data_IF_448420062234
#
_entry.id   IF_448420062234
#
_cell.length_a   1.000
_cell.length_b   1.000
_cell.length_c   1.000
_cell.angle_alpha   90.00
_cell.angle_beta   90.00
_cell.angle_gamma   90.00
#
_symmetry.space_group_name_H-M   'P 1'
#
loop_
_entity.id
_entity.type
_entity.pdbx_description
1 polymer ?
#
# COMPACT_ATOMS: atom_id res chain seq x y z
N UNK A 1 8.85 -19.07 -5.39
CA UNK A 1 7.79 -18.86 -4.70
C UNK A 1 7.92 -18.38 -3.11
N UNK A 2 8.29 -19.48 -2.78
CA UNK A 2 8.61 -19.97 -1.12
C UNK A 2 8.89 -18.53 -0.28
N UNK A 3 10.52 -18.30 -1.25
CA UNK A 3 10.67 -16.43 -0.57
C UNK A 3 9.71 -15.54 -0.75
N UNK A 4 9.24 -15.29 -1.40
CA UNK A 4 7.95 -14.02 -1.73
C UNK A 4 6.87 -14.59 -0.92
N UNK A 5 6.20 -15.49 -0.69
CA UNK A 5 5.42 -16.28 0.08
C UNK A 5 5.66 -15.88 1.69
N UNK A 6 7.00 -16.18 2.01
CA UNK A 6 7.18 -15.90 3.50
C UNK A 6 7.62 -14.84 3.87
N UNK A 7 8.33 -14.03 3.37
CA UNK A 7 8.33 -11.77 2.84
C UNK A 7 6.98 -11.56 3.22
N UNK A 8 6.00 -12.27 2.66
CA UNK A 8 4.88 -11.78 1.91
C UNK A 8 3.38 -12.15 3.52
N UNK A 9 3.81 -13.12 4.13
CA UNK A 9 2.96 -13.80 5.19
C UNK A 9 3.28 -12.91 6.54
N UNK A 10 5.13 -12.74 7.18
CA UNK A 10 5.66 -11.97 7.19
C UNK A 10 5.28 -10.82 7.77
N UNK A 11 4.83 -9.95 6.61
CA UNK A 11 4.72 -8.26 6.78
C UNK A 11 3.73 -8.31 6.88
N UNK A 12 2.60 -9.34 6.18
CA UNK A 12 1.20 -9.52 6.73
C UNK A 12 0.55 -9.79 8.21
N UNK A 13 1.65 -10.72 8.87
CA UNK A 13 1.28 -10.74 10.26
C UNK A 13 1.88 -9.61 10.96
N UNK A 14 2.75 -8.72 10.78
CA UNK A 14 3.44 -7.90 11.66
C UNK A 14 2.16 -6.19 11.25
N UNK A 15 1.50 -6.28 10.52
CA UNK A 15 0.32 -5.57 9.84
C UNK A 15 -0.53 -6.08 10.71
N UNK A 16 -0.74 -6.87 10.99
CA UNK A 16 -1.76 -7.49 11.96
C UNK A 16 -1.91 -7.56 13.42
N UNK A 17 -0.30 -7.19 13.53
CA UNK A 17 0.02 -7.22 15.22
C UNK A 17 -0.15 -5.88 15.56
N UNK A 18 -0.20 -4.93 14.57
CA UNK A 18 -0.10 -3.63 14.83
C UNK A 18 -1.63 -3.20 15.11
N UNK A 19 -2.34 -3.42 14.11
CA UNK A 19 -3.79 -3.36 14.23
C UNK A 19 -4.44 -4.07 15.41
N UNK A 20 -3.96 -5.42 15.79
CA UNK A 20 -4.69 -5.87 17.06
C UNK A 20 -4.50 -5.17 17.95
N UNK A 21 -3.36 -4.27 17.92
CA UNK A 21 -2.80 -3.95 19.19
C UNK A 21 -2.93 -2.29 19.07
N UNK A 22 -3.77 -1.53 18.70
CA UNK A 22 -4.41 -0.16 17.99
C UNK A 22 -3.23 0.91 17.61
N UNK A 23 -2.15 0.19 17.01
CA UNK A 23 -0.66 1.20 16.43
C UNK A 23 -0.91 1.79 15.12
N UNK A 24 -2.23 2.44 14.92
CA UNK A 24 -2.76 2.58 13.49
C UNK A 24 -1.73 3.46 12.42
N UNK A 25 -1.46 4.35 13.03
CA UNK A 25 0.24 4.83 12.10
C UNK A 25 1.28 4.25 11.57
N UNK A 26 1.41 3.38 12.55
CA UNK A 26 2.77 2.38 11.95
C UNK A 26 1.86 1.12 11.52
N UNK A 27 0.85 0.83 11.30
CA UNK A 27 0.12 -0.26 10.73
C UNK A 27 -0.15 0.38 9.60
N UNK A 28 -0.63 1.58 9.46
CA UNK A 28 -1.02 2.59 7.92
C UNK A 28 0.86 2.48 7.33
N UNK A 29 1.73 2.91 7.99
CA UNK A 29 3.44 2.65 7.43
C UNK A 29 3.65 1.93 6.84
N UNK A 30 3.54 0.83 7.85
CA UNK A 30 3.83 -0.05 7.18
C UNK A 30 2.75 -0.95 5.62
N UNK A 31 1.84 -0.84 6.31
CA UNK A 31 1.15 -1.01 4.42
C UNK A 31 1.77 -0.36 3.39
N UNK A 32 1.53 0.91 3.10
CA UNK A 32 2.56 1.69 2.47
C UNK A 32 3.50 1.58 1.99
N UNK A 33 4.30 1.05 3.08
CA UNK A 33 5.85 0.34 2.49
C UNK A 33 5.68 -0.84 1.65
N UNK A 34 4.87 -1.84 2.31
CA UNK A 34 4.59 -3.02 1.53
C UNK A 34 4.62 -2.84 0.24
N UNK A 35 3.19 -1.97 0.11
CA UNK A 35 2.44 -1.43 -1.25
C UNK A 35 3.35 -0.97 -2.43
N UNK A 36 4.99 -0.50 -1.65
CA UNK A 36 5.93 -0.25 -2.46
C UNK A 36 6.36 -0.85 -2.91
N UNK A 37 6.96 -1.83 -1.86
CA UNK A 37 7.82 -3.48 -2.48
C UNK A 37 6.90 -4.07 -2.99
N UNK A 38 5.81 -4.02 -3.52
CA UNK A 38 4.54 -4.79 -4.35
C UNK A 38 5.17 -3.93 -5.54
N UNK A 39 5.02 -2.89 -5.67
CA UNK A 39 5.40 -2.37 -6.34
C UNK A 39 6.66 -2.53 -7.41
N UNK A 40 7.30 -2.09 -6.59
CA UNK A 40 9.09 -3.05 -7.34
C UNK A 40 9.15 -4.33 -7.59
N UNK A 41 8.67 -5.27 -7.04
CA UNK A 41 8.63 -6.65 -7.40
C UNK A 41 7.68 -7.10 -9.30
N UNK A 42 6.74 -5.76 -9.22
CA UNK A 42 6.01 -6.01 -10.44
C UNK A 42 6.80 -5.49 -11.46
N UNK A 43 8.26 -4.39 -11.76
CA UNK A 43 8.43 -3.36 -11.82
C UNK A 43 10.22 -3.94 -12.25
N UNK A 44 10.18 -3.78 -14.16
CA UNK A 44 12.18 -4.34 -14.14
C UNK A 44 12.74 -3.77 -14.04
N UNK A 45 12.83 -2.39 -13.38
CA UNK A 45 14.12 -1.55 -13.09
C UNK A 45 14.53 -1.85 -11.49
N UNK A 46 15.46 -1.34 -11.26
CA UNK A 46 16.01 -1.02 -10.13
C UNK A 46 15.43 -0.60 -8.88
N UNK A 47 15.00 0.63 -9.52
CA UNK A 47 13.57 1.28 -7.85
C UNK A 47 12.38 1.83 -8.34
N UNK A 48 11.19 0.95 -7.57
CA UNK A 48 10.57 1.71 -8.26
C UNK A 48 10.34 3.29 -7.97
N UNK A 49 9.17 4.07 -8.44
CA UNK A 49 8.71 5.54 -8.30
C UNK A 49 7.34 5.69 -8.24
N UNK A 50 6.93 6.69 -7.54
CA UNK A 50 5.40 7.08 -7.90
C UNK A 50 4.43 6.74 -9.42
N UNK A 51 5.19 6.56 -10.06
CA UNK A 51 4.49 5.80 -11.24
C UNK A 51 3.72 4.89 -10.97
N UNK A 52 4.98 3.77 -11.01
CA UNK A 52 5.03 2.09 -10.20
C UNK A 52 4.09 2.04 -9.48
N UNK A 53 4.07 2.72 -7.91
CA UNK A 53 3.25 3.17 -6.79
C UNK A 53 1.76 2.88 -7.70
N UNK A 54 1.44 3.87 -8.59
CA UNK A 54 0.16 4.35 -8.41
C UNK A 54 -0.74 2.64 -9.64
N UNK A 55 0.44 2.42 -10.35
CA UNK A 55 0.28 1.64 -11.71
C UNK A 55 -0.18 0.13 -10.49
N UNK A 56 0.50 0.32 -9.82
CA UNK A 56 -0.02 -1.44 -9.10
C UNK A 56 -0.98 -0.88 -8.14
N UNK A 57 -1.13 0.05 -7.26
CA UNK A 57 -2.35 -0.24 -6.71
C UNK A 57 -3.85 0.08 -7.59
N UNK A 58 -3.83 0.64 -8.94
CA UNK A 58 -4.71 0.77 -9.42
C UNK A 58 -5.34 -0.93 -9.93
N UNK A 59 -4.62 -1.74 -10.28
CA UNK A 59 -4.10 -2.91 -10.46
C UNK A 59 -4.87 -4.00 -9.46
N UNK A 60 -4.43 -3.71 -7.94
CA UNK A 60 -4.68 -4.70 -7.43
C UNK A 60 -5.56 -3.90 -6.25
N UNK A 61 -5.54 -3.30 -5.54
CA UNK A 61 -6.20 -3.01 -4.61
C UNK A 61 -7.68 -2.03 -5.19
N UNK A 62 -7.63 -1.03 -6.83
CA UNK A 62 -8.41 -0.97 -7.30
C UNK A 62 -9.20 0.18 -6.20
N UNK A 63 -8.63 1.15 -6.18
CA UNK A 63 -9.07 2.22 -4.99
C UNK A 63 -9.85 3.24 -5.24
N UNK A 64 -10.50 3.58 -6.41
CA UNK A 64 -11.61 4.34 -6.94
C UNK A 64 -12.89 3.36 -6.63
N UNK A 65 -13.00 2.12 -7.10
CA UNK A 65 -14.30 1.26 -6.58
C UNK A 65 -14.26 1.01 -5.47
N UNK A 66 -12.84 0.75 -4.18
CA UNK A 66 -12.84 0.01 -2.85
C UNK A 66 -12.48 0.84 -1.48
N UNK A 67 -12.08 1.93 -2.38
CA UNK A 67 -11.70 3.05 -1.28
C UNK A 67 -12.56 4.37 -1.29
N UNK A 68 -13.65 5.14 -2.37
CA UNK A 68 -13.56 6.16 -2.87
C UNK A 68 -12.88 6.82 -2.76
N UNK A 69 -11.29 6.35 -3.40
CA UNK A 69 -10.07 7.74 -3.68
C UNK A 69 -9.53 7.21 -5.17
N UNK A 70 -8.54 8.55 -5.13
CA UNK A 70 -8.10 7.69 -6.43
C UNK A 70 -6.28 7.26 -6.22
N UNK A 71 -5.73 6.33 -7.04
CA UNK A 71 -4.12 6.13 -6.82
C UNK A 71 -3.52 7.05 -6.39
N UNK A 72 -3.75 8.37 -6.99
CA UNK A 72 -3.02 9.90 -6.50
C UNK A 72 -3.21 10.22 -5.52
N UNK A 73 -4.48 10.36 -4.85
CA UNK A 73 -4.51 10.32 -3.51
C UNK A 73 -4.21 9.25 -2.56
N UNK A 74 -3.96 8.27 -2.84
CA UNK A 74 -3.09 6.85 -2.11
C UNK A 74 -1.89 7.46 -1.86
N UNK A 75 -1.15 8.14 -3.45
CA UNK A 75 0.63 8.09 -3.16
C UNK A 75 0.51 9.51 -2.54
N UNK A 76 -0.07 10.44 -2.67
CA UNK A 76 -0.04 11.94 -1.80
C UNK A 76 -0.02 11.29 -0.69
N UNK A 77 -0.92 10.50 -0.04
CA UNK A 77 -1.26 9.96 2.06
C UNK A 77 -0.25 8.70 2.08
N UNK A 78 0.72 8.38 0.82
CA UNK A 78 1.97 7.74 1.07
C UNK A 78 3.19 8.50 1.28
N UNK A 79 2.95 9.58 0.78
CA UNK A 79 4.06 10.60 0.93
C UNK A 79 4.00 11.59 2.06
N UNK A 80 3.33 12.20 2.78
CA UNK A 80 2.78 12.80 3.64
C UNK A 80 2.76 11.87 5.21
N UNK A 81 2.44 10.83 5.06
CA UNK A 81 2.16 9.76 6.31
C UNK A 81 4.20 8.95 6.34
N UNK A 82 5.08 8.08 5.51
CA UNK A 82 6.20 8.03 5.70
C UNK A 82 7.31 8.97 5.69
N UNK A 83 6.83 10.20 5.07
CA UNK A 83 8.18 11.74 5.71
C UNK A 83 7.44 12.70 6.66
N UNK A 84 6.18 12.53 6.99
CA UNK A 84 5.95 14.21 8.00
C UNK A 84 4.66 13.50 8.54
N UNK A 85 4.51 11.92 9.03
CA UNK A 85 3.82 11.53 9.96
C UNK A 85 2.08 12.64 9.80
N UNK A 86 1.54 13.01 8.27
CA UNK A 86 0.96 13.64 8.27
C UNK A 86 -0.13 13.91 7.36
N UNK A 87 -1.13 14.26 7.06
CA UNK A 87 -2.59 14.18 5.41
C UNK A 87 -1.70 14.77 4.48
N UNK A 88 -0.43 15.48 4.69
CA UNK A 88 -0.05 16.98 3.84
C UNK A 88 1.52 16.44 3.29
N UNK A 89 1.23 16.30 2.03
CA UNK A 89 2.44 16.74 0.89
C UNK A 89 2.50 17.25 0.04
N UNK A 90 3.52 17.70 -0.64
CA UNK A 90 4.08 18.04 -1.94
C UNK A 90 2.69 17.80 -3.08
N UNK A 91 2.11 16.74 -2.92
CA UNK A 91 1.26 16.44 -3.96
C UNK A 91 -0.45 16.99 -3.84
N UNK A 92 -0.67 17.26 -2.28
CA UNK A 92 -1.61 17.95 -2.10
C UNK A 92 -1.78 19.35 -1.62
N UNK A 93 -0.78 20.11 -1.37
CA UNK A 93 -0.52 21.55 -0.76
C UNK A 93 -0.45 22.50 -2.13
N UNK A 94 -0.21 22.23 -2.65
CA UNK A 94 0.27 22.83 -3.87
C UNK A 94 -1.52 23.54 -4.55
N UNK A 95 -1.14 25.11 -4.96
CA UNK A 95 -3.13 25.08 -5.84
C UNK A 95 -3.21 24.69 -6.70
N UNK A 96 -2.41 23.91 -7.32
CA UNK A 96 -2.75 23.05 -8.70
C UNK A 96 -2.59 21.46 -8.37
N UNK A 97 -2.75 21.05 -7.15
CA UNK A 97 -2.39 19.64 -6.34
C UNK A 97 -4.20 19.26 -6.66
N UNK A 98 -3.84 18.31 -7.70
CA UNK A 98 -5.76 17.27 -7.80
C UNK A 98 -5.74 16.02 -6.93
N UNK A 99 -4.63 15.58 -6.08
CA UNK A 99 -4.79 14.60 -5.11
C UNK A 99 -5.25 15.43 -3.33
N UNK A 100 -6.19 14.64 -3.10
CA UNK A 100 -6.78 15.36 -1.60
C UNK A 100 -5.97 14.62 -0.32
N UNK A 101 -6.61 15.02 0.75
CA UNK A 101 -5.86 15.03 1.70
C UNK A 101 -6.50 13.99 2.37
N UNK A 102 -6.20 12.79 2.94
CA UNK A 102 -6.44 11.72 3.50
C UNK A 102 -6.36 11.65 5.13
N UNK A 103 -7.74 11.12 5.61
CA UNK A 103 -7.61 11.41 6.78
C UNK A 103 -8.22 9.38 7.08
N UNK A 104 -7.61 8.84 8.19
CA UNK A 104 -8.64 7.96 8.86
C UNK A 104 -9.37 7.82 8.95
N UNK A 105 -10.34 6.73 9.74
CA UNK A 105 -11.17 6.39 10.32
C UNK A 105 -11.16 4.66 10.79
N UNK A 106 -11.41 4.63 12.17
CA UNK A 106 -10.85 3.02 12.61
C UNK A 106 -12.55 2.73 13.13
N UNK A 107 -12.53 1.11 13.55
CA UNK A 107 -13.54 1.06 13.84
C UNK A 107 -14.88 0.77 13.35
N UNK A 108 -16.11 1.85 14.17
CA UNK A 108 -16.90 1.90 13.75
C UNK A 108 -17.45 3.80 13.58
N UNK A 109 -16.23 3.93 13.46
CA UNK A 109 -15.88 5.41 13.23
C UNK A 109 -16.08 5.50 11.72
N UNK A 110 -17.25 6.54 11.18
CA UNK A 110 -17.63 6.90 9.80
C UNK A 110 -17.82 8.50 9.74
N UNK A 111 -17.13 8.74 8.99
CA UNK A 111 -16.99 10.07 8.36
C UNK A 111 -18.04 10.34 7.30
N UNK A 112 -19.86 11.07 8.03
CA UNK A 112 -20.68 11.02 7.40
C UNK A 112 -20.84 12.22 6.53
N UNK A 113 -19.90 13.48 7.16
CA UNK A 113 -19.78 14.58 6.24
C UNK A 113 -18.10 15.26 5.86
N UNK A 114 -17.41 15.39 4.94
CA UNK A 114 -16.73 16.29 4.45
C UNK A 114 -16.87 17.56 4.43
N UNK A 115 -16.54 18.76 5.48
CA UNK A 115 -17.34 19.68 4.93
C UNK A 115 -16.47 20.61 3.68
N UNK A 116 -14.81 20.03 3.54
CA UNK A 116 -14.14 20.22 2.67
C UNK A 116 -13.44 19.31 1.28
N UNK A 117 -13.97 19.81 0.20
CA UNK A 117 -13.66 18.78 -1.18
C UNK A 117 -12.51 18.71 -1.27
N UNK A 118 -11.31 19.38 -0.68
CA UNK A 118 -10.17 18.79 -0.57
C UNK A 118 -9.66 17.43 0.15
N UNK A 119 -10.79 16.88 0.69
CA UNK A 119 -10.75 16.19 2.17
C UNK A 119 -11.02 14.94 2.14
N UNK A 120 -10.59 13.40 1.65
CA UNK A 120 -11.09 11.90 1.77
C UNK A 120 -11.03 11.64 3.28
N UNK A 121 -12.36 10.48 3.56
CA UNK A 121 -12.11 9.95 4.60
C UNK A 121 -11.51 8.52 4.49
N UNK A 122 -11.26 7.62 4.62
CA UNK A 122 -11.01 6.29 4.56
C UNK A 122 -10.88 5.27 5.39
N UNK A 123 -11.23 4.45 5.77
CA UNK A 123 -11.38 3.55 6.88
C UNK A 123 -9.85 2.50 6.78
N UNK A 124 -9.17 2.89 7.56
CA UNK A 124 -8.09 1.66 7.35
C UNK A 124 -7.96 0.58 7.49
N UNK A 125 -8.93 0.10 8.26
CA UNK A 125 -8.63 -1.56 7.81
C UNK A 125 -9.65 -1.49 6.52
N UNK A 126 -10.05 -0.76 5.85
CA UNK A 126 -10.17 -1.33 4.49
C UNK A 126 -9.47 -1.77 3.90
N UNK A 127 -9.25 -0.50 3.75
CA UNK A 127 -7.31 -0.36 3.20
C UNK A 127 -6.34 -1.43 3.58
N UNK A 128 -6.10 -2.00 4.49
CA UNK A 128 -5.12 -3.10 5.14
C UNK A 128 -6.19 -4.74 4.56
N UNK A 129 -7.42 -4.45 5.01
CA UNK A 129 -8.00 -5.77 3.99
C UNK A 129 -7.93 -5.38 2.24
N UNK A 130 -8.12 -4.54 1.77
CA UNK A 130 -7.62 -4.39 0.38
C UNK A 130 -6.20 -4.53 0.00
N UNK A 131 -5.44 -4.13 0.69
CA UNK A 131 -3.85 -4.40 0.99
C UNK A 131 -3.76 -5.88 0.64
N UNK A 132 -3.93 -6.96 1.84
CA UNK A 132 -3.44 -7.99 1.76
C UNK A 132 -4.74 -8.87 0.91
N UNK A 133 -6.26 -8.92 0.38
CA UNK A 133 -6.52 -9.18 -0.67
C UNK A 133 -5.99 -9.17 -1.99
N UNK A 134 -5.07 -7.83 -2.28
CA UNK A 134 -4.43 -7.29 -3.59
C UNK A 134 -3.00 -8.88 -3.65
N UNK A 135 -2.29 -9.15 -2.84
CA UNK A 135 -1.54 -10.06 -2.83
C UNK A 135 -2.17 -10.99 -3.21
N UNK A 136 -3.43 -11.78 -3.19
CA UNK A 136 -3.93 -12.88 -3.39
C UNK A 136 -4.32 -12.77 -5.02
N UNK A 137 -4.65 -11.60 -5.95
CA UNK A 137 -4.79 -11.00 -7.22
C UNK A 137 -3.30 -11.23 -8.00
N UNK A 138 -2.03 -10.69 -7.08
CA UNK A 138 -0.97 -10.38 -8.05
C UNK A 138 -0.52 -11.70 -7.67
N UNK A 139 -1.24 -12.82 -7.04
CA UNK A 139 -0.19 -14.77 -6.81
C UNK A 139 -1.21 -15.04 -7.87
N UNK A 140 -2.56 -14.83 -8.66
CA UNK A 140 -2.64 -14.77 -9.93
C UNK A 140 -1.81 -14.23 -10.88
N UNK A 141 -1.94 -13.37 -11.04
CA UNK A 141 -0.98 -12.77 -12.27
C UNK A 141 0.10 -13.65 -12.55
N UNK A 142 1.12 -13.71 -11.31
CA UNK A 142 2.13 -14.38 -11.31
C UNK A 142 2.16 -15.61 -11.98
N UNK A 143 1.15 -16.38 -11.14
CA UNK A 143 0.85 -18.01 -11.63
C UNK A 143 0.50 -17.87 -13.42
N UNK A 144 -0.08 -17.09 -13.95
CA UNK A 144 -0.51 -16.67 -15.11
C UNK A 144 0.56 -16.06 -16.19
N UNK A 145 1.54 -15.62 -15.68
CA UNK A 145 2.65 -15.08 -16.80
C UNK A 145 4.04 -14.86 -16.35
N UNK A 146 4.57 -16.05 -17.15
CA UNK A 146 5.61 -16.78 -16.86
C UNK A 146 7.17 -15.43 -16.13
N UNK A 147 6.95 -14.24 -17.26
CA UNK A 147 7.86 -13.39 -17.46
C UNK A 147 7.82 -12.40 -15.96
N UNK A 148 6.50 -12.52 -15.49
CA UNK A 148 6.08 -11.37 -14.23
C UNK A 148 6.73 -12.71 -13.26
N UNK A 149 6.16 -13.56 -13.26
CA UNK A 149 7.04 -14.38 -12.64
C UNK A 149 8.49 -14.44 -11.68
N UNK A 150 9.50 -14.84 -13.19
CA UNK A 150 10.87 -14.57 -12.92
C UNK A 150 11.50 -13.66 -13.00
N UNK A 151 11.02 -12.55 -13.10
CA UNK A 151 10.56 -10.96 -12.65
C UNK A 151 10.52 -11.00 -10.78
N UNK A 152 9.54 -11.61 -10.44
CA UNK A 152 9.10 -11.28 -9.06
C UNK A 152 9.63 -12.08 -8.01
N UNK A 153 10.22 -13.33 -8.92
CA UNK A 153 11.21 -14.45 -8.29
C UNK A 153 12.86 -13.66 -7.58
N UNK A 154 13.23 -13.41 -8.57
CA UNK A 154 15.00 -12.72 -8.93
C UNK A 154 14.32 -11.55 -8.04
N UNK A 155 13.62 -10.73 -7.93
CA UNK A 155 13.30 -9.49 -7.30
C UNK A 155 13.26 -9.72 -5.27
N UNK A 156 12.20 -10.44 -5.37
CA UNK A 156 12.07 -11.53 -3.81
C UNK A 156 13.61 -12.19 -3.61
N UNK A 157 14.33 -12.67 -4.37
CA UNK A 157 16.06 -13.40 -4.08
C UNK A 157 16.51 -12.14 -3.36
N UNK A 158 16.65 -10.79 -3.52
CA UNK A 158 17.36 -9.34 -3.04
C UNK A 158 16.46 -8.74 -2.19
N UNK A 159 15.56 -9.15 -1.59
CA UNK A 159 15.00 -8.99 -0.17
C UNK A 159 15.61 -9.55 1.13
N UNK A 160 16.29 -8.44 1.96
CA UNK A 160 16.44 -8.69 3.25
C UNK A 160 15.74 -9.69 3.84
N UNK A 161 16.44 -10.80 3.97
CA UNK A 161 15.36 -11.84 4.56
C UNK A 161 16.69 -12.00 5.51
N UNK A 162 16.27 -12.54 6.63
CA UNK A 162 17.28 -13.28 7.87
C UNK A 162 16.51 -14.56 8.02
N UNK A 163 18.02 -15.26 7.70
CA UNK A 163 17.35 -17.03 8.26
C UNK A 163 17.61 -16.82 9.58
N UNK A 164 17.11 -17.45 10.10
CA UNK A 164 16.59 -17.56 11.85
C UNK A 164 17.39 -18.41 12.06
N UNK A 165 18.60 -19.17 11.89
CA UNK A 165 19.57 -19.85 12.31
C UNK A 165 19.18 -20.51 13.90
N UNK A 166 18.38 -21.33 13.82
CA UNK A 166 18.08 -22.14 15.41
C UNK A 166 19.52 -22.90 15.48
#
# INVERSE_FOLDING_TARGET
>A
MQHLDSFQEKTIGAINLLHQHGYVEAMLTLTFAAIDQMAWLTFAGNESNGAHFKDWVKRYIDPDTNLDCTADDLWAARCGLVHTATAESRHNIKATASAKKIFYTTGSAKCSVSKSSDVIFIDADKLVKRFICSWLQYRLDIASDPKLKDLAINKANKILSYVQSF
#
